data_IF_581812412034
#
_entry.id   IF_581812412034
#
_cell.length_a   1.000
_cell.length_b   1.000
_cell.length_c   1.000
_cell.angle_alpha   90.00
_cell.angle_beta   90.00
_cell.angle_gamma   90.00
#
_symmetry.space_group_name_H-M   'P 1'
#
loop_
_entity.id
_entity.type
_entity.pdbx_description
1 polymer ?
#
# COMPACT_ATOMS: atom_id res chain seq x y z
N UNK A 1 -29.95 21.31 -6.99
CA UNK A 1 -30.12 20.24 -6.24
C UNK A 1 -28.59 20.15 -6.24
N UNK A 2 -27.66 20.56 -5.11
CA UNK A 2 -25.76 20.73 -5.03
C UNK A 2 -25.72 18.78 -4.59
N UNK A 3 -24.40 18.70 -5.39
CA UNK A 3 -23.02 17.79 -4.63
C UNK A 3 -23.96 16.36 -3.40
N UNK A 4 -23.36 15.56 -4.17
CA UNK A 4 -22.54 14.18 -3.49
C UNK A 4 -21.41 14.84 -2.61
N UNK A 5 -21.54 14.83 -1.63
CA UNK A 5 -20.66 14.57 -0.68
C UNK A 5 -20.61 13.04 -0.22
N UNK A 6 -19.78 12.21 -1.07
CA UNK A 6 -19.94 10.84 -1.19
C UNK A 6 -18.85 10.73 0.26
N UNK A 7 -18.91 10.57 1.35
CA UNK A 7 -18.32 10.25 2.40
C UNK A 7 -17.71 9.29 1.58
N UNK A 8 -16.41 8.83 1.29
CA UNK A 8 -15.61 8.16 0.96
C UNK A 8 -15.50 7.03 2.24
N UNK A 9 -16.40 6.09 2.27
CA UNK A 9 -16.01 4.87 3.30
C UNK A 9 -14.81 3.88 2.65
N UNK A 10 -13.88 4.38 3.37
CA UNK A 10 -12.46 3.84 3.08
C UNK A 10 -12.94 1.92 3.13
N UNK A 11 -13.10 1.68 2.34
CA UNK A 11 -13.31 -0.06 3.03
C UNK A 11 -12.65 -0.78 2.96
N UNK A 12 -11.22 -0.35 3.32
CA UNK A 12 -10.16 -1.02 3.42
C UNK A 12 -9.15 -0.35 4.16
N UNK A 13 -9.75 0.71 4.98
CA UNK A 13 -8.86 1.47 6.29
C UNK A 13 -7.82 1.95 5.53
N UNK A 14 -6.39 1.68 6.63
CA UNK A 14 -5.30 2.13 6.45
C UNK A 14 -4.51 1.78 4.99
N UNK A 15 -5.02 0.90 4.53
CA UNK A 15 -4.54 0.32 2.98
C UNK A 15 -5.50 1.03 1.96
N UNK A 16 -6.22 1.69 1.98
CA UNK A 16 -6.56 2.37 0.86
C UNK A 16 -5.95 3.73 1.11
N UNK A 17 -5.41 4.40 1.94
CA UNK A 17 -4.56 5.64 2.19
C UNK A 17 -3.33 5.34 1.37
N UNK A 18 -2.58 4.11 2.01
CA UNK A 18 -1.26 3.53 1.06
C UNK A 18 -1.56 3.24 -0.08
N UNK A 19 -2.58 2.65 -0.91
CA UNK A 19 -3.25 2.37 -2.14
C UNK A 19 -3.34 3.63 -2.65
N UNK A 20 -3.96 5.20 -2.37
CA UNK A 20 -4.14 6.12 -2.74
C UNK A 20 -2.10 6.92 -2.63
N UNK A 21 -1.40 6.79 -1.79
CA UNK A 21 -0.20 7.11 -1.88
C UNK A 21 0.24 6.65 -3.19
N UNK A 22 0.42 5.39 -2.98
CA UNK A 22 1.20 4.33 -4.41
C UNK A 22 0.63 5.12 -5.39
N UNK A 23 -0.45 5.28 -5.61
CA UNK A 23 -1.24 5.99 -6.74
C UNK A 23 -0.81 7.42 -7.15
N UNK A 24 -0.38 8.14 -5.94
CA UNK A 24 0.04 9.76 -6.08
C UNK A 24 1.63 9.30 -6.65
N UNK A 25 2.81 8.88 -6.05
CA UNK A 25 3.57 8.70 -5.49
C UNK A 25 4.71 8.00 -6.96
N UNK A 26 3.87 6.62 -7.14
CA UNK A 26 4.52 5.47 -7.90
C UNK A 26 3.37 5.45 -8.95
N UNK A 27 2.58 5.82 -9.62
CA UNK A 27 2.00 5.22 -10.84
C UNK A 27 1.89 3.84 -11.33
N UNK A 28 3.17 3.74 -11.71
CA UNK A 28 3.43 2.68 -12.15
C UNK A 28 4.03 1.45 -11.61
N UNK A 29 3.31 1.00 -10.15
CA UNK A 29 3.04 0.59 -9.14
C UNK A 29 1.55 -0.18 -9.62
N UNK A 30 1.54 -1.28 -9.50
CA UNK A 30 0.07 -1.75 -10.04
C UNK A 30 -0.19 -2.13 -8.73
N UNK A 31 -0.77 -1.34 -8.12
CA UNK A 31 -1.84 -1.51 -6.15
C UNK A 31 -3.10 -1.87 -6.30
N UNK A 32 -3.70 -3.22 -5.67
CA UNK A 32 -4.95 -3.64 -5.93
C UNK A 32 -5.01 -4.14 -4.13
N UNK A 33 -6.07 -3.57 -3.62
CA UNK A 33 -6.83 -3.94 -2.50
C UNK A 33 -7.55 -5.17 -2.67
N UNK A 34 -7.03 -6.30 -2.29
CA UNK A 34 -7.69 -7.42 -2.21
C UNK A 34 -8.19 -8.48 -0.63
N UNK A 35 -9.13 -8.47 -0.33
CA UNK A 35 -9.73 -9.20 0.87
C UNK A 35 -9.56 -10.89 0.50
N UNK A 36 -8.27 -11.27 1.45
CA UNK A 36 -8.25 -12.77 1.28
C UNK A 36 -8.18 -13.31 2.39
N UNK A 37 -8.66 -14.86 2.20
CA UNK A 37 -8.29 -15.48 3.78
C UNK A 37 -7.00 -16.10 3.41
N UNK A 38 -6.56 -16.08 4.42
CA UNK A 38 -4.78 -16.30 4.79
C UNK A 38 -5.84 -17.86 5.24
N UNK A 39 -4.31 -19.20 5.28
CA UNK A 39 -4.77 -20.21 5.00
C UNK A 39 -5.34 -20.38 6.62
N UNK A 40 -4.95 -19.54 7.42
CA UNK A 40 -5.57 -19.74 8.60
C UNK A 40 -6.77 -19.13 9.03
N UNK A 41 -7.69 -18.83 7.88
CA UNK A 41 -9.12 -19.09 8.23
C UNK A 41 -9.28 -17.09 8.52
N UNK A 42 -8.13 -16.16 8.83
CA UNK A 42 -8.88 -15.13 8.85
C UNK A 42 -8.61 -14.65 7.57
N UNK A 43 -9.77 -13.70 7.47
CA UNK A 43 -10.38 -12.63 6.86
C UNK A 43 -9.40 -11.14 6.53
N UNK A 44 -8.48 -11.64 6.10
CA UNK A 44 -6.93 -10.36 6.65
C UNK A 44 -7.51 -9.62 4.79
N UNK A 45 -8.10 -7.80 5.20
CA UNK A 45 -7.46 -7.32 4.15
C UNK A 45 -5.95 -7.23 3.56
N UNK A 46 -5.84 -7.22 2.64
CA UNK A 46 -4.30 -6.91 1.71
C UNK A 46 -4.05 -6.45 0.69
N UNK A 47 -3.12 -5.47 0.54
CA UNK A 47 -2.86 -4.91 -0.18
C UNK A 47 -1.88 -5.22 -1.06
N UNK A 48 -2.08 -5.59 -2.53
CA UNK A 48 -1.18 -6.74 -3.80
C UNK A 48 -0.30 -5.39 -4.31
N UNK A 49 0.91 -5.71 -4.59
CA UNK A 49 1.85 -4.74 -5.33
C UNK A 49 2.16 -5.28 -6.14
N UNK A 50 2.62 -4.70 -7.37
CA UNK A 50 3.01 -5.61 -8.39
C UNK A 50 3.84 -4.30 -9.36
N UNK A 51 5.34 -4.69 -10.02
CA UNK A 51 5.81 -4.00 -10.91
C UNK A 51 6.98 -4.41 -11.85
N UNK A 52 6.23 -4.58 -13.21
CA UNK A 52 6.89 -4.95 -14.22
C UNK A 52 7.15 -6.54 -14.21
N UNK A 53 7.89 -7.06 -14.11
CA UNK A 53 8.23 -8.37 -14.27
C UNK A 53 9.12 -8.65 -13.19
N UNK A 54 8.26 -8.21 -11.91
CA UNK A 54 9.01 -8.29 -10.37
C UNK A 54 7.68 -9.40 -9.90
N UNK A 55 8.01 -10.58 -9.09
CA UNK A 55 6.79 -11.08 -8.37
C UNK A 55 6.09 -9.85 -7.38
N UNK A 56 4.58 -10.54 -7.64
CA UNK A 56 3.98 -9.64 -6.85
C UNK A 56 3.82 -9.85 -5.44
N UNK A 57 4.32 -8.39 -4.64
CA UNK A 57 4.15 -8.40 -3.33
C UNK A 57 3.03 -8.31 -2.15
N UNK A 58 2.56 -8.44 -1.66
CA UNK A 58 1.36 -8.26 -0.34
C UNK A 58 1.53 -7.84 1.01
N UNK A 59 0.94 -6.66 1.43
CA UNK A 59 0.94 -5.90 1.78
C UNK A 59 -0.22 -6.41 3.24
N UNK A 60 -0.01 -6.13 4.55
CA UNK A 60 -0.76 -5.87 5.56
C UNK A 60 -0.77 -4.65 6.15
N UNK A 61 -1.84 -4.32 6.65
CA UNK A 61 -1.83 -3.58 7.82
C UNK A 61 -1.54 -4.07 9.33
N UNK A 62 -0.85 -3.77 10.02
CA UNK A 62 -1.03 -4.68 11.51
C UNK A 62 -1.16 -3.34 12.47
N UNK A 63 -2.53 -3.80 13.14
CA UNK A 63 -3.28 -3.05 14.09
C UNK A 63 -2.08 -3.10 15.27
N UNK A 64 -1.59 -4.00 16.14
CA UNK A 64 -0.81 -4.10 16.94
C UNK A 64 0.75 -3.20 17.18
N UNK A 65 0.81 -3.25 16.00
CA UNK A 65 2.21 -1.96 15.53
C UNK A 65 1.64 -0.75 15.08
N UNK A 66 0.45 -1.07 14.55
CA UNK A 66 0.30 0.78 13.76
C UNK A 66 1.01 1.13 12.55
N UNK A 67 1.46 -0.52 11.76
CA UNK A 67 2.53 -0.22 10.67
C UNK A 67 1.98 -1.26 9.72
N UNK A 68 2.25 -1.18 8.49
CA UNK A 68 2.42 -1.69 7.15
C UNK A 68 3.50 -2.28 7.01
N UNK A 69 3.43 -3.89 7.11
CA UNK A 69 3.98 -4.76 6.65
C UNK A 69 4.18 -6.12 5.79
N UNK A 70 5.07 -6.78 4.95
CA UNK A 70 4.98 -7.35 3.99
C UNK A 70 4.71 -8.96 4.89
N UNK A 71 3.56 -9.24 3.79
CA UNK A 71 3.31 -11.07 4.02
C UNK A 71 3.35 -11.73 3.13
N UNK A 72 5.02 -11.07 2.23
CA UNK A 72 5.24 -11.59 1.01
C UNK A 72 6.50 -11.52 0.36
N UNK A 73 7.37 -12.53 0.22
CA UNK A 73 8.58 -11.86 -1.03
C UNK A 73 9.50 -12.71 0.22
N UNK A 74 10.47 -11.73 -0.25
CA UNK A 74 11.98 -12.36 0.68
C UNK A 74 12.27 -11.03 1.78
N UNK A 75 11.10 -10.35 2.16
CA UNK A 75 11.17 -9.31 3.67
C UNK A 75 9.64 -9.97 4.22
N UNK A 76 9.41 -10.90 4.21
CA UNK A 76 7.86 -11.19 5.06
C UNK A 76 8.07 -10.95 6.40
N UNK A 77 7.24 -10.41 7.09
CA UNK A 77 7.02 -10.18 8.59
C UNK A 77 7.91 -8.50 8.45
N UNK A 78 8.61 -8.24 7.77
CA UNK A 78 9.12 -6.62 7.43
C UNK A 78 8.59 -5.38 7.81
N UNK A 79 8.43 -4.40 8.30
CA UNK A 79 8.24 -3.18 8.74
C UNK A 79 8.41 -2.41 7.74
N UNK A 80 7.41 -1.97 6.48
CA UNK A 80 7.03 -0.41 6.07
C UNK A 80 7.11 0.63 6.80
N UNK A 81 6.42 1.31 6.94
CA UNK A 81 5.97 2.55 8.21
C UNK A 81 4.54 2.61 8.63
N UNK A 82 4.44 3.54 9.24
CA UNK A 82 3.07 3.82 10.09
C UNK A 82 2.75 4.80 9.10
N UNK A 83 3.52 5.61 9.01
CA UNK A 83 3.19 7.22 7.37
C UNK A 83 3.08 6.40 6.30
N UNK A 84 2.04 6.69 5.19
CA UNK A 84 1.49 6.30 4.09
C UNK A 84 2.89 6.71 3.03
N UNK A 85 3.49 7.90 3.28
CA UNK A 85 4.26 7.80 2.40
C UNK A 85 5.36 7.59 2.51
N UNK A 86 6.06 7.26 3.31
CA UNK A 86 7.18 6.29 3.91
C UNK A 86 6.99 4.93 3.03
N UNK A 87 5.88 4.40 3.84
CA UNK A 87 5.41 2.80 3.32
C UNK A 87 5.25 2.59 2.01
N UNK A 88 4.77 3.73 1.11
CA UNK A 88 4.64 3.68 0.03
C UNK A 88 6.19 4.17 -1.08
N UNK A 89 6.78 4.55 -0.08
CA UNK A 89 8.30 5.07 -0.89
C UNK A 89 9.05 3.68 -0.66
N UNK A 90 9.19 2.97 0.54
CA UNK A 90 9.89 1.93 0.51
C UNK A 90 9.20 0.40 -0.04
N UNK A 91 7.95 0.27 -0.16
CA UNK A 91 7.34 -0.60 -1.53
C UNK A 91 8.29 0.07 -2.57
N UNK A 92 8.50 1.24 -3.00
CA UNK A 92 8.66 1.32 -4.77
C UNK A 92 9.89 1.09 -4.08
N UNK A 93 11.17 1.17 -3.45
CA UNK A 93 12.62 0.84 -3.12
C UNK A 93 12.49 -1.01 -3.60
N UNK A 94 11.64 -1.30 -2.81
CA UNK A 94 11.91 -2.33 -2.40
C UNK A 94 11.06 -3.10 -4.14
N UNK A 95 10.44 -2.67 -4.42
CA UNK A 95 10.12 -2.97 -6.25
C UNK A 95 11.06 -2.68 -7.06
N UNK A 96 11.92 -1.98 -6.87
CA UNK A 96 12.82 -1.23 -7.61
C UNK A 96 12.30 -0.08 -8.82
N UNK A 97 11.00 0.41 -8.07
CA UNK A 97 10.19 1.37 -9.27
C UNK A 97 11.14 2.44 -8.93
N UNK A 98 10.79 3.70 -9.85
CA UNK A 98 11.23 5.17 -9.62
C UNK A 98 9.92 5.67 -8.76
N UNK A 99 10.53 6.73 -8.23
CA UNK A 99 9.06 7.37 -7.16
C UNK A 99 9.34 8.74 -7.96
N UNK A 100 7.81 9.35 -7.70
CA UNK A 100 7.92 10.61 -8.56
C UNK A 100 7.81 11.78 -7.06
N UNK A 101 9.74 12.72 -7.14
CA UNK A 101 10.15 13.60 -6.16
C UNK A 101 8.67 14.45 -5.65
N UNK A 102 8.52 14.53 -4.73
CA UNK A 102 7.46 15.52 -4.38
C UNK A 102 7.40 16.87 -4.63
N UNK A 103 6.36 17.89 -5.54
CA UNK A 103 6.46 18.67 -6.22
C UNK A 103 7.06 19.82 -5.08
N UNK A 104 7.07 19.47 -3.88
CA UNK A 104 7.22 20.26 -2.60
C UNK A 104 9.20 20.06 -2.40
N UNK A 105 9.85 19.58 -3.24
CA UNK A 105 11.15 19.08 -3.08
C UNK A 105 12.40 20.15 -4.18
N UNK A 106 11.56 20.44 -5.11
CA UNK A 106 11.66 21.90 -6.04
C UNK A 106 11.59 23.00 -5.81
N UNK A 107 12.21 23.83 -3.97
CA UNK A 107 12.11 25.04 -4.03
C UNK A 107 13.80 25.05 -3.66
#
# INVERSE_FOLDING_TARGET
MAGATGLVVEPFGPLDALHAAIRRRAPQIAATCARTSDVSGEFGLRLHVSYRDRPARRIRWDDDTETYVWTSGPDDGARLAADVEQAAERIAWALGAPISPNPSERE
#
